data_IF_563548710471
#
_entry.id   IF_563548710471
#
_cell.length_a   1.000
_cell.length_b   1.000
_cell.length_c   1.000
_cell.angle_alpha   90.00
_cell.angle_beta   90.00
_cell.angle_gamma   90.00
#
_symmetry.space_group_name_H-M   'P 1'
#
loop_
_entity.id
_entity.type
_entity.pdbx_description
1 polymer ?
#
# COMPACT_ATOMS: atom_id res chain seq x y z
N UNK A 1 17.67 20.89 23.64
CA UNK A 1 18.27 19.74 23.30
C UNK A 1 17.03 19.07 22.15
N UNK A 2 17.27 18.00 21.08
CA UNK A 2 16.58 17.26 20.36
C UNK A 2 15.32 16.52 21.55
N UNK A 3 14.49 16.33 20.64
CA UNK A 3 13.49 15.20 20.70
C UNK A 3 13.81 13.89 20.75
N UNK A 4 13.57 12.87 21.92
CA UNK A 4 13.80 11.40 21.40
C UNK A 4 13.35 11.09 19.90
N UNK A 5 12.30 11.53 19.85
CA UNK A 5 11.84 11.09 18.46
C UNK A 5 12.45 12.19 17.34
N UNK A 6 13.18 12.68 17.22
CA UNK A 6 13.75 13.79 16.33
C UNK A 6 14.74 12.77 15.13
N UNK A 7 15.16 11.76 15.89
CA UNK A 7 16.11 10.90 15.05
C UNK A 7 14.80 9.59 14.45
N UNK A 8 14.83 9.68 13.28
CA UNK A 8 14.11 8.45 12.65
C UNK A 8 15.14 7.81 11.42
N UNK A 9 14.92 6.16 11.93
CA UNK A 9 15.89 5.35 10.73
C UNK A 9 14.62 5.44 9.65
N UNK A 10 15.02 5.33 8.30
CA UNK A 10 14.29 4.91 7.62
C UNK A 10 14.48 3.76 6.49
N UNK A 11 15.36 2.92 7.15
CA UNK A 11 16.18 1.29 6.63
C UNK A 11 17.61 1.63 5.99
N UNK A 12 17.00 2.77 5.24
CA UNK A 12 18.45 2.51 4.38
C UNK A 12 19.28 4.03 4.85
N UNK A 13 18.57 5.15 5.45
CA UNK A 13 18.92 6.43 5.74
C UNK A 13 18.48 6.82 7.29
N UNK A 14 19.31 7.65 8.30
CA UNK A 14 18.62 8.47 9.12
C UNK A 14 18.84 9.77 8.94
N UNK A 15 17.12 9.90 9.28
CA UNK A 15 16.90 11.60 9.12
C UNK A 15 17.62 12.18 10.65
N UNK A 16 18.00 13.01 9.98
CA UNK A 16 18.28 14.33 11.16
C UNK A 16 17.80 15.72 10.84
N UNK A 17 16.66 16.31 11.62
CA UNK A 17 16.45 17.42 11.25
C UNK A 17 17.22 18.51 11.43
N UNK A 18 18.20 18.59 10.98
CA UNK A 18 19.06 20.04 10.46
C UNK A 18 18.46 20.51 9.31
N UNK A 19 18.00 21.23 9.23
CA UNK A 19 17.28 22.29 8.21
C UNK A 19 18.04 23.55 7.87
N UNK A 20 19.65 22.89 8.24
CA UNK A 20 20.51 24.07 7.50
C UNK A 20 20.86 23.93 5.85
N UNK A 21 20.21 24.15 5.23
CA UNK A 21 20.41 24.20 3.60
C UNK A 21 21.36 24.82 2.63
N UNK A 22 22.24 24.32 2.39
CA UNK A 22 23.07 24.91 1.60
C UNK A 22 22.15 25.55 0.69
N UNK A 23 22.20 27.11 0.40
CA UNK A 23 21.61 27.47 -0.70
C UNK A 23 21.40 26.83 -2.12
N UNK A 24 22.31 26.24 -2.51
CA UNK A 24 22.96 25.88 -3.91
C UNK A 24 22.19 24.14 -4.15
N UNK A 25 21.97 23.97 -3.00
CA UNK A 25 20.84 22.74 -3.02
C UNK A 25 19.42 22.92 -3.87
N UNK A 26 19.46 22.37 -4.86
CA UNK A 26 18.61 21.91 -5.59
C UNK A 26 17.10 20.19 -5.17
N UNK A 27 16.23 21.34 -5.34
CA UNK A 27 15.09 20.31 -5.09
C UNK A 27 14.53 18.67 -5.92
N UNK A 28 14.29 18.03 -6.00
CA UNK A 28 14.08 16.76 -6.98
C UNK A 28 11.93 17.69 -7.31
N UNK A 29 11.29 17.72 -6.28
CA UNK A 29 10.05 18.75 -6.62
C UNK A 29 10.14 20.08 -5.97
N UNK A 30 10.59 21.19 -6.80
CA UNK A 30 10.24 22.44 -6.59
C UNK A 30 9.12 22.99 -6.24
N UNK A 31 7.90 22.48 -6.36
CA UNK A 31 6.85 23.41 -6.27
C UNK A 31 5.90 22.66 -5.24
N UNK A 32 6.21 21.50 -4.31
CA UNK A 32 5.41 20.73 -3.54
C UNK A 32 6.03 20.23 -2.65
N UNK A 33 7.79 21.36 -1.94
CA UNK A 33 8.15 20.83 -1.43
C UNK A 33 7.88 21.77 -0.05
N UNK A 34 6.94 21.44 0.95
CA UNK A 34 7.01 21.95 2.35
C UNK A 34 8.77 22.14 2.68
N UNK A 35 8.38 22.97 4.37
CA UNK A 35 9.83 23.24 5.18
C UNK A 35 10.51 21.86 5.33
N UNK A 36 9.33 20.90 5.41
CA UNK A 36 9.56 19.60 6.34
C UNK A 36 10.29 18.61 5.07
N UNK A 37 10.63 19.02 3.99
CA UNK A 37 11.02 18.15 3.16
C UNK A 37 12.62 17.86 2.71
N UNK A 38 13.09 18.71 3.16
CA UNK A 38 14.69 19.33 3.15
C UNK A 38 15.06 18.88 4.25
N UNK A 39 16.32 17.77 4.89
CA UNK A 39 16.82 17.16 6.02
C UNK A 39 18.36 16.97 5.79
N UNK A 40 19.30 17.08 6.30
CA UNK A 40 20.09 16.49 7.04
C UNK A 40 20.26 14.68 7.04
N UNK A 41 20.70 14.08 6.13
CA UNK A 41 20.78 12.34 6.47
C UNK A 41 22.52 11.73 6.60
N UNK A 42 22.33 10.90 7.35
CA UNK A 42 23.34 10.18 6.86
C UNK A 42 22.61 8.45 6.28
N UNK A 43 23.44 7.94 5.03
CA UNK A 43 23.13 6.48 4.72
C UNK A 43 23.80 5.53 5.40
N UNK A 44 22.89 4.46 5.53
CA UNK A 44 23.58 2.79 5.99
C UNK A 44 24.67 2.78 5.06
N UNK A 45 26.20 2.63 5.85
CA UNK A 45 27.03 1.99 5.58
C UNK A 45 27.91 2.92 4.34
N UNK A 46 27.50 4.14 5.24
CA UNK A 46 28.29 5.32 4.55
C UNK A 46 28.06 6.30 5.91
N UNK A 47 29.12 6.40 6.94
CA UNK A 47 29.61 6.91 8.15
C UNK A 47 30.40 8.19 7.87
N UNK A 48 30.75 8.12 7.18
CA UNK A 48 32.19 9.75 7.00
C UNK A 48 31.24 10.86 6.45
N UNK A 49 30.36 10.53 5.86
CA UNK A 49 29.32 12.04 5.20
C UNK A 49 28.39 12.13 5.71
N UNK A 50 27.73 13.45 5.51
CA UNK A 50 27.24 13.76 6.08
C UNK A 50 26.07 14.58 4.66
N UNK A 51 24.76 14.21 4.32
CA UNK A 51 24.31 14.34 2.73
C UNK A 51 23.02 15.40 3.26
N UNK A 52 22.28 15.91 2.51
CA UNK A 52 21.18 17.02 2.27
C UNK A 52 20.41 16.40 1.56
N UNK A 53 18.68 15.78 1.82
CA UNK A 53 18.08 14.98 1.35
C UNK A 53 17.20 16.21 0.33
N UNK A 54 17.43 15.75 -0.89
CA UNK A 54 16.87 16.56 -1.86
C UNK A 54 15.92 16.67 -2.15
N UNK A 55 15.11 15.40 -1.90
CA UNK A 55 13.71 14.53 -2.29
C UNK A 55 13.45 13.22 -2.02
N UNK A 56 12.03 12.72 -2.24
CA UNK A 56 11.73 11.86 -2.26
C UNK A 56 11.54 11.20 -4.15
N UNK A 57 11.72 9.94 -3.80
CA UNK A 57 10.79 9.41 -5.32
C UNK A 57 10.09 8.27 -4.81
N UNK A 58 9.10 8.26 -6.16
CA UNK A 58 8.15 7.52 -6.54
C UNK A 58 8.06 5.75 -5.55
N UNK A 59 9.37 5.41 -6.06
CA UNK A 59 9.92 3.81 -5.51
C UNK A 59 10.59 3.73 -3.88
N UNK A 60 10.30 5.43 -3.26
CA UNK A 60 10.37 5.54 -1.76
C UNK A 60 12.16 5.53 -1.55
N UNK A 61 12.98 5.61 -3.05
CA UNK A 61 14.19 5.90 -3.21
C UNK A 61 14.68 7.08 -2.81
N UNK A 62 15.84 7.94 -2.46
CA UNK A 62 15.67 9.37 -2.31
C UNK A 62 16.88 10.01 -3.07
N UNK A 63 17.08 11.59 -3.15
CA UNK A 63 18.00 12.40 -3.58
C UNK A 63 18.39 12.80 -2.84
N UNK A 64 19.97 12.75 -2.45
CA UNK A 64 20.96 13.63 -2.14
C UNK A 64 21.86 14.42 -2.21
N UNK A 65 22.37 15.33 -1.83
CA UNK A 65 23.68 16.21 -1.86
C UNK A 65 24.75 16.13 -0.98
N UNK A 66 25.96 16.04 -1.22
CA UNK A 66 27.10 15.80 -0.45
C UNK A 66 27.92 17.32 -0.07
N UNK A 67 28.23 17.67 0.55
CA UNK A 67 29.43 19.36 1.07
C UNK A 67 29.80 19.64 -0.36
N UNK A 68 30.50 18.61 -1.20
CA UNK A 68 30.51 19.13 -2.36
C UNK A 68 29.85 19.75 -3.69
N UNK A 69 28.71 19.31 -3.35
CA UNK A 69 27.14 19.82 -4.42
C UNK A 69 27.13 18.75 -5.33
N UNK A 70 27.75 17.79 -5.16
CA UNK A 70 27.49 16.24 -6.03
C UNK A 70 25.83 16.14 -5.80
N UNK A 71 25.52 15.37 -6.47
CA UNK A 71 23.90 14.53 -6.21
C UNK A 71 24.10 13.52 -6.61
N UNK A 72 23.62 12.57 -5.80
CA UNK A 72 22.94 11.01 -5.32
C UNK A 72 22.03 10.40 -5.48
N UNK A 73 21.66 9.54 -6.33
CA UNK A 73 20.77 8.50 -6.23
C UNK A 73 20.64 7.60 -4.95
N UNK A 74 19.69 7.36 -4.28
CA UNK A 74 19.98 6.32 -2.75
C UNK A 74 18.77 5.74 -2.70
N UNK A 75 18.80 4.70 -2.94
CA UNK A 75 17.48 3.58 -2.54
C UNK A 75 17.96 2.22 -1.77
N UNK A 76 16.92 1.46 -1.57
CA UNK A 76 17.11 -0.05 -0.94
C UNK A 76 17.88 -1.02 -1.81
N UNK A 77 19.12 -0.84 -2.25
CA UNK A 77 20.02 -2.22 -2.21
C UNK A 77 19.90 -3.43 -1.69
N UNK A 78 19.27 -5.03 -1.85
CA UNK A 78 19.78 -5.87 -1.16
C UNK A 78 20.89 -5.79 -0.64
N UNK A 79 20.62 -6.19 0.48
CA UNK A 79 21.27 -6.60 2.01
C UNK A 79 23.26 -6.26 1.95
N UNK A 80 23.49 -5.78 1.30
CA UNK A 80 24.90 -5.19 1.19
C UNK A 80 25.23 -3.78 1.44
N UNK A 81 24.29 -3.10 1.84
CA UNK A 81 24.30 -1.25 1.67
C UNK A 81 23.61 -0.54 0.28
N UNK A 82 23.93 0.45 0.81
CA UNK A 82 22.96 1.49 0.31
C UNK A 82 23.90 1.86 -1.18
N UNK A 83 22.82 1.45 -1.93
CA UNK A 83 23.39 1.37 -3.32
C UNK A 83 23.18 3.11 -4.09
N UNK A 84 24.36 3.62 -3.23
CA UNK A 84 24.44 5.67 -3.39
C UNK A 84 24.87 5.57 -4.61
N UNK A 85 24.76 6.24 -5.89
CA UNK A 85 24.58 6.00 -7.18
C UNK A 85 24.87 7.79 -7.30
N UNK A 86 26.41 8.23 -8.01
CA UNK A 86 26.18 9.56 -8.28
C UNK A 86 25.19 9.78 -9.89
N UNK A 87 24.76 11.10 -9.82
CA UNK A 87 24.07 11.40 -10.75
C UNK A 87 23.86 12.91 -11.07
N UNK A 88 24.37 13.75 -10.66
CA UNK A 88 24.84 15.21 -10.98
C UNK A 88 25.36 16.02 -10.52
N UNK A 89 26.35 17.17 -10.51
CA UNK A 89 26.91 18.18 -9.86
C UNK A 89 26.12 19.69 -9.84
N UNK A 90 26.33 20.32 -9.32
CA UNK A 90 26.31 21.60 -8.71
C UNK A 90 26.83 22.44 -9.64
N UNK A 91 28.10 21.88 -10.01
CA UNK A 91 29.19 22.18 -10.86
C UNK A 91 30.16 21.07 -12.01
N UNK A 92 28.73 21.09 -12.91
CA UNK A 92 29.05 19.84 -13.92
C UNK A 92 30.55 19.97 -14.68
N UNK A 93 30.98 18.71 -15.15
CA UNK A 93 32.25 19.47 -16.05
C UNK A 93 31.63 19.01 -17.54
N UNK A 94 32.07 19.62 -18.79
CA UNK A 94 31.84 18.93 -19.51
C UNK A 94 31.45 17.87 -19.86
N UNK A 95 29.88 17.70 -20.57
CA UNK A 95 29.97 15.91 -20.95
C UNK A 95 28.92 15.79 -19.54
N UNK A 96 29.00 16.11 -18.87
CA UNK A 96 28.32 15.52 -17.26
C UNK A 96 26.53 15.88 -17.79
N UNK A 97 25.49 14.91 -17.37
CA UNK A 97 24.30 15.47 -17.15
C UNK A 97 23.94 16.36 -16.37
N UNK A 98 22.81 17.18 -16.74
CA UNK A 98 22.41 18.49 -16.19
C UNK A 98 21.40 18.24 -15.21
N UNK A 99 21.07 18.49 -13.60
CA UNK A 99 20.70 18.17 -12.57
C UNK A 99 19.40 17.55 -13.15
N UNK A 100 18.36 18.53 -13.82
CA UNK A 100 16.75 18.96 -14.16
C UNK A 100 17.03 17.34 -15.11
N UNK A 101 17.38 17.32 -16.43
CA UNK A 101 17.82 15.92 -17.27
C UNK A 101 17.71 14.90 -16.24
N UNK A 102 18.43 14.53 -14.90
CA UNK A 102 18.79 13.34 -14.38
C UNK A 102 17.49 13.22 -13.59
N UNK A 103 17.20 14.21 -12.98
CA UNK A 103 15.90 14.34 -12.24
C UNK A 103 14.66 13.65 -12.79
N UNK A 104 14.24 13.86 -14.05
CA UNK A 104 13.63 14.14 -15.32
C UNK A 104 13.55 12.12 -15.35
N UNK A 105 14.73 11.94 -15.71
CA UNK A 105 14.93 10.21 -15.75
C UNK A 105 14.59 9.71 -14.54
N UNK A 106 15.23 9.93 -13.53
CA UNK A 106 15.13 9.51 -12.22
C UNK A 106 13.72 8.95 -11.60
N UNK A 107 12.98 10.24 -12.27
CA UNK A 107 11.30 10.17 -11.99
C UNK A 107 10.80 9.34 -12.26
N UNK A 108 11.00 9.29 -13.85
CA UNK A 108 10.43 8.49 -14.72
C UNK A 108 10.68 6.81 -14.56
N UNK A 109 12.20 6.61 -13.39
CA UNK A 109 12.32 4.96 -13.59
C UNK A 109 11.84 4.74 -12.24
N UNK A 110 11.61 5.13 -11.29
CA UNK A 110 11.29 5.61 -9.87
C UNK A 110 9.88 4.88 -10.15
N UNK A 111 9.31 5.75 -10.82
CA UNK A 111 7.54 5.54 -11.03
C UNK A 111 7.52 4.35 -11.71
N UNK A 112 7.69 3.57 -12.81
CA UNK A 112 8.09 2.04 -13.25
C UNK A 112 8.28 1.44 -12.20
N UNK A 113 9.29 1.63 -11.11
CA UNK A 113 9.28 0.46 -10.22
C UNK A 113 8.44 0.64 -9.06
N UNK A 114 8.32 1.60 -8.84
CA UNK A 114 6.76 1.66 -7.87
C UNK A 114 5.41 1.11 -8.68
N UNK A 115 5.06 1.34 -9.94
CA UNK A 115 3.97 0.45 -10.14
C UNK A 115 4.05 -0.90 -10.42
N UNK A 116 5.41 -1.16 -10.97
CA UNK A 116 5.84 -2.98 -10.50
C UNK A 116 5.64 -3.39 -9.33
N UNK A 117 6.12 -2.46 -8.23
CA UNK A 117 6.54 -3.15 -7.16
C UNK A 117 4.65 -3.31 -6.31
N UNK A 118 4.06 -2.03 -6.55
CA UNK A 118 2.82 -2.22 -6.33
C UNK A 118 2.09 -3.20 -6.81
N UNK A 119 1.90 -3.60 -8.22
CA UNK A 119 1.29 -5.00 -8.98
C UNK A 119 1.56 -6.05 -8.55
N UNK A 120 3.26 -6.34 -8.32
CA UNK A 120 3.52 -7.78 -7.49
C UNK A 120 3.13 -7.56 -6.06
N UNK A 121 2.75 -6.63 -5.34
CA UNK A 121 2.03 -6.67 -4.20
C UNK A 121 0.47 -6.74 -4.13
N UNK A 122 0.18 -6.52 -5.11
CA UNK A 122 -1.41 -6.41 -4.81
C UNK A 122 -1.65 -8.04 -5.52
N UNK A 123 -0.97 -8.53 -6.29
CA UNK A 123 -0.90 -9.74 -7.03
C UNK A 123 -0.07 -10.76 -5.63
N UNK A 124 0.72 -10.78 -4.84
CA UNK A 124 1.20 -11.34 -3.69
C UNK A 124 -0.37 -11.37 -2.51
N UNK A 125 -0.47 -9.98 -2.26
CA UNK A 125 -2.00 -10.12 -1.11
C UNK A 125 -3.56 -11.05 -1.91
N UNK A 126 -3.51 -10.90 -3.29
CA UNK A 126 -4.40 -11.54 -3.45
C UNK A 126 -4.41 -13.43 -3.40
N UNK A 127 -3.31 -13.37 -3.73
CA UNK A 127 -2.44 -15.14 -3.91
C UNK A 127 -2.52 -15.14 -2.32
N UNK A 128 -2.12 -14.21 -1.40
CA UNK A 128 -2.35 -14.74 0.21
C UNK A 128 -3.84 -14.89 0.38
N UNK A 129 -4.73 -13.99 -0.34
CA UNK A 129 -6.30 -14.33 0.06
C UNK A 129 -7.03 -15.42 -0.04
N UNK A 130 -6.25 -16.11 -1.60
CA UNK A 130 -7.02 -17.09 -2.36
C UNK A 130 -6.47 -18.00 -1.56
N UNK A 131 -5.29 -18.22 -0.92
CA UNK A 131 -4.80 -19.28 0.31
C UNK A 131 -5.90 -19.80 1.26
N UNK A 132 -5.59 -18.10 1.96
CA UNK A 132 -6.71 -18.32 3.15
C UNK A 132 -8.16 -18.11 2.82
N UNK A 133 -8.73 -18.23 1.48
CA UNK A 133 -10.30 -18.61 1.48
C UNK A 133 -10.62 -19.96 1.16
N UNK A 134 -9.42 -20.74 0.63
CA UNK A 134 -9.54 -22.62 0.42
C UNK A 134 -9.43 -23.28 1.36
N UNK A 135 -8.57 -22.46 3.02
CA UNK A 135 -8.82 -22.73 4.23
C UNK A 135 -9.28 -23.10 4.58
N UNK A 136 -10.62 -21.70 4.42
CA UNK A 136 -11.72 -21.98 5.05
C UNK A 136 -13.27 -21.88 4.58
N UNK A 137 -12.75 -22.85 3.51
CA UNK A 137 -14.13 -23.42 2.80
C UNK A 137 -14.99 -23.61 3.19
N UNK A 138 -14.94 -24.55 4.55
CA UNK A 138 -15.97 -25.55 5.46
C UNK A 138 -16.41 -24.36 6.13
N UNK A 139 -16.11 -23.09 6.39
CA UNK A 139 -16.97 -22.36 7.05
C UNK A 139 -17.90 -22.12 7.49
N UNK A 140 -18.98 -22.11 8.46
CA UNK A 140 -20.33 -22.47 8.51
C UNK A 140 -20.90 -21.30 9.54
N UNK A 141 -22.42 -20.69 9.13
CA UNK A 141 -22.73 -19.54 10.12
C UNK A 141 -23.06 -19.89 11.69
N UNK A 142 -22.71 -19.61 12.68
CA UNK A 142 -23.10 -19.44 14.21
C UNK A 142 -23.79 -18.23 14.74
N UNK A 143 -25.02 -18.58 15.42
CA UNK A 143 -25.26 -17.42 15.75
C UNK A 143 -24.85 -17.13 17.57
N UNK A 144 -24.25 -16.06 18.21
CA UNK A 144 -24.47 -15.77 19.60
C UNK A 144 -25.10 -14.37 19.53
N UNK A 145 -25.76 -14.96 20.83
CA UNK A 145 -27.43 -13.45 21.08
C UNK A 145 -27.97 -13.40 19.77
N UNK A 146 -28.42 -12.75 19.60
CA UNK A 146 -29.19 -12.19 18.33
C UNK A 146 -28.57 -11.92 17.14
N UNK A 147 -27.27 -11.93 16.92
CA UNK A 147 -26.24 -11.68 15.49
C UNK A 147 -26.11 -12.72 15.35
N UNK A 148 -25.62 -13.18 13.76
CA UNK A 148 -24.75 -14.16 13.41
C UNK A 148 -23.33 -13.67 12.53
N UNK A 149 -22.32 -14.77 12.96
CA UNK A 149 -21.07 -14.52 11.97
C UNK A 149 -20.83 -15.84 11.65
N UNK A 150 -19.25 -16.11 10.98
CA UNK A 150 -19.45 -17.44 10.49
C UNK A 150 -18.07 -17.61 11.17
N UNK A 151 -17.80 -19.10 11.42
CA UNK A 151 -16.83 -19.79 12.34
C UNK A 151 -15.93 -21.09 11.47
N UNK A 152 -15.21 -21.51 11.42
CA UNK A 152 -14.58 -23.03 11.16
C UNK A 152 -13.78 -23.72 12.22
N UNK A 153 -14.66 -24.38 12.79
CA UNK A 153 -14.66 -25.34 13.56
C UNK A 153 -14.69 -23.94 15.10
N UNK A 154 -13.80 -24.19 15.80
CA UNK A 154 -14.07 -23.01 17.10
C UNK A 154 -13.29 -21.55 16.91
N UNK A 155 -12.63 -21.69 15.11
CA UNK A 155 -11.96 -20.11 15.15
C UNK A 155 -13.07 -19.47 14.74
N UNK A 156 -13.56 -18.56 14.92
CA UNK A 156 -13.92 -16.96 14.75
C UNK A 156 -13.71 -16.57 13.49
N UNK A 157 -14.29 -17.14 12.11
CA UNK A 157 -13.85 -16.00 10.55
C UNK A 157 -14.74 -14.65 10.59
N UNK A 158 -15.44 -14.41 10.84
CA UNK A 158 -16.57 -13.30 10.98
C UNK A 158 -17.27 -13.16 12.30
N UNK A 159 -17.25 -12.50 13.33
CA UNK A 159 -17.43 -11.66 14.48
C UNK A 159 -18.77 -11.86 14.11
N UNK A 160 -20.22 -12.12 15.31
CA UNK A 160 -21.07 -12.18 15.05
C UNK A 160 -21.70 -10.45 14.85
N UNK A 161 -22.17 -9.89 13.66
CA UNK A 161 -22.71 -8.72 13.57
C UNK A 161 -23.77 -8.91 12.69
N UNK A 162 -24.19 -9.54 11.72
CA UNK A 162 -25.43 -9.64 10.81
C UNK A 162 -26.74 -10.05 11.41
N UNK A 163 -28.01 -9.61 10.98
CA UNK A 163 -28.92 -10.21 10.99
C UNK A 163 -29.15 -11.71 10.92
N UNK A 164 -29.06 -11.68 9.97
CA UNK A 164 -28.36 -13.27 9.37
C UNK A 164 -27.32 -13.39 8.31
N UNK A 165 -27.14 -15.11 8.60
CA UNK A 165 -26.43 -15.34 7.30
C UNK A 165 -26.80 -16.60 6.43
N UNK A 166 -27.02 -16.67 5.79
CA UNK A 166 -26.94 -18.23 5.06
C UNK A 166 -26.14 -18.70 4.99
N UNK A 167 -26.07 -20.36 4.88
CA UNK A 167 -24.84 -21.16 4.49
C UNK A 167 -24.27 -20.97 3.52
N UNK A 168 -22.79 -21.14 3.28
CA UNK A 168 -22.00 -20.70 1.79
C UNK A 168 -22.80 -21.62 1.02
N UNK A 169 -22.37 -21.09 -0.44
CA UNK A 169 -22.81 -21.72 -1.43
C UNK A 169 -21.42 -20.96 -2.22
N UNK A 170 -20.52 -22.38 -2.44
CA UNK A 170 -18.98 -22.13 -2.93
C UNK A 170 -18.18 -20.88 -1.97
N UNK A 171 -17.98 -20.35 -2.26
CA UNK A 171 -16.42 -19.26 -1.82
C UNK A 171 -17.65 -17.81 -0.97
N UNK A 172 -18.83 -17.91 -1.10
CA UNK A 172 -19.97 -17.05 -0.83
C UNK A 172 -20.96 -17.33 0.16
N UNK A 173 -21.61 -15.99 1.08
CA UNK A 173 -22.94 -16.67 1.99
C UNK A 173 -23.91 -15.05 1.84
N UNK A 174 -24.71 -15.49 1.13
CA UNK A 174 -25.91 -14.37 1.46
C UNK A 174 -26.07 -13.51 2.81
N UNK A 175 -26.27 -12.73 3.45
CA UNK A 175 -26.29 -11.82 4.69
C UNK A 175 -26.85 -11.34 4.43
N UNK A 176 -28.08 -10.56 5.93
CA UNK A 176 -28.75 -9.39 6.23
C UNK A 176 -28.74 -8.90 7.39
N UNK A 177 -28.29 -7.68 6.52
CA UNK A 177 -27.54 -6.54 7.49
C UNK A 177 -28.61 -5.83 8.30
N UNK A 178 -29.77 -5.07 7.85
CA UNK A 178 -30.64 -4.77 8.04
C UNK A 178 -32.45 -5.95 7.68
N UNK A 179 -33.45 -5.46 8.37
CA UNK A 179 -34.57 -6.03 7.56
C UNK A 179 -34.91 -6.34 6.13
N UNK A 180 -34.76 -7.37 6.10
CA UNK A 180 -34.94 -7.00 4.11
C UNK A 180 -34.29 -6.46 3.60
N UNK A 181 -32.90 -6.18 4.11
CA UNK A 181 -31.50 -5.92 2.93
C UNK A 181 -30.40 -6.82 3.35
N UNK A 182 -30.37 -7.59 2.08
CA UNK A 182 -29.55 -8.45 2.01
C UNK A 182 -28.45 -8.33 0.86
N UNK A 183 -27.16 -8.46 1.09
CA UNK A 183 -26.07 -8.41 0.36
C UNK A 183 -25.15 -10.24 0.38
N UNK A 184 -24.10 -9.71 -0.12
CA UNK A 184 -23.05 -11.21 -0.49
C UNK A 184 -21.66 -10.58 0.43
N UNK A 185 -21.19 -11.71 0.69
CA UNK A 185 -19.96 -11.38 1.27
C UNK A 185 -18.97 -12.89 0.65
N UNK A 186 -17.82 -12.56 0.32
CA UNK A 186 -16.58 -14.06 0.65
C UNK A 186 -16.76 -14.49 2.03
N UNK A 187 -16.49 -15.97 2.18
CA UNK A 187 -15.79 -16.64 3.41
C UNK A 187 -14.81 -15.90 4.53
N UNK A 188 -13.82 -14.76 3.54
CA UNK A 188 -12.99 -13.97 4.84
C UNK A 188 -14.17 -12.82 5.53
N UNK A 189 -15.48 -12.28 5.52
CA UNK A 189 -16.33 -11.65 5.80
C UNK A 189 -16.07 -10.33 4.82
N UNK A 190 -15.31 -10.64 3.40
CA UNK A 190 -15.08 -8.83 2.44
C UNK A 190 -16.57 -9.11 1.58
N UNK A 191 -17.42 -8.17 1.92
CA UNK A 191 -18.99 -7.43 1.45
C UNK A 191 -18.62 -7.39 0.05
N UNK A 192 -18.62 -8.41 -0.96
CA UNK A 192 -18.84 -7.84 -2.56
C UNK A 192 -19.89 -7.41 -2.95
N UNK A 193 -21.32 -7.61 -2.57
CA UNK A 193 -22.41 -6.89 -2.96
C UNK A 193 -22.98 -6.26 -1.47
N UNK A 194 -22.87 -5.05 -1.27
CA UNK A 194 -23.34 -4.39 -0.35
C UNK A 194 -24.64 -4.40 0.30
N UNK A 195 -25.79 -4.48 0.84
CA UNK A 195 -26.74 -4.62 1.29
C UNK A 195 -27.76 -4.05 0.88
N UNK A 196 -28.48 -4.19 0.06
CA UNK A 196 -29.47 -3.22 -0.68
C UNK A 196 -30.45 -4.01 -1.21
N UNK A 197 -30.71 -5.12 -1.17
CA UNK A 197 -31.36 -6.43 -1.56
C UNK A 197 -32.75 -6.98 -0.74
N UNK A 198 -33.71 -6.78 -1.73
CA UNK A 198 -34.77 -7.55 -0.53
C UNK A 198 -34.26 -9.44 -0.25
N UNK A 199 -33.72 -9.77 -1.57
CA UNK A 199 -33.73 -11.38 -1.20
C UNK A 199 -32.37 -11.20 -2.05
N UNK A 200 -31.12 -11.96 -1.90
CA UNK A 200 -30.55 -12.32 -2.58
C UNK A 200 -30.63 -14.22 -2.70
N UNK A 201 -30.02 -14.73 -4.02
CA UNK A 201 -29.89 -16.59 -4.21
C UNK A 201 -28.36 -16.47 -4.45
N UNK A 202 -27.76 -17.19 -4.41
CA UNK A 202 -26.22 -17.68 -4.77
C UNK A 202 -26.69 -19.27 -5.58
N UNK A 203 -26.22 -19.56 -6.57
CA UNK A 203 -25.92 -20.29 -7.07
C UNK A 203 -24.46 -21.47 -7.40
N UNK A 204 -24.61 -22.33 -7.03
CA UNK A 204 -23.11 -22.98 -7.57
C UNK A 204 -22.14 -22.50 -7.98
N UNK A 205 -22.75 -22.13 -9.49
CA UNK A 205 -21.67 -21.60 -10.61
C UNK A 205 -20.79 -20.31 -10.12
N UNK A 206 -21.55 -19.67 -9.39
CA UNK A 206 -20.94 -17.96 -8.66
C UNK A 206 -22.13 -17.50 -9.69
N UNK A 207 -23.41 -17.55 -9.85
CA UNK A 207 -24.86 -16.83 -10.68
C UNK A 207 -25.04 -16.03 -8.97
N UNK A 208 -25.19 -14.94 -9.34
CA UNK A 208 -26.21 -14.45 -8.73
C UNK A 208 -27.37 -13.64 -8.62
N UNK A 209 -28.52 -13.79 -8.28
CA UNK A 209 -29.69 -13.41 -7.98
C UNK A 209 -29.95 -12.61 -6.91
N UNK A 210 -30.10 -11.08 -7.48
CA UNK A 210 -30.84 -9.74 -6.47
C UNK A 210 -31.36 -9.12 -6.63
N UNK A 211 -32.43 -9.65 -6.16
CA UNK A 211 -34.02 -8.71 -6.21
C UNK A 211 -33.96 -7.53 -5.36
N UNK A 212 -34.30 -6.55 -6.47
CA UNK A 212 -34.61 -5.17 -6.07
C UNK A 212 -35.58 -4.59 -5.00
N UNK A 213 -36.71 -5.23 -5.72
CA UNK A 213 -38.29 -5.58 -5.50
C UNK A 213 -38.88 -6.56 -6.06
N UNK A 214 -39.79 -7.29 -5.60
CA UNK A 214 -40.79 -8.51 -5.62
C UNK A 214 -41.34 -8.08 -7.51
N UNK A 215 -40.43 -9.18 -8.11
CA UNK A 215 -40.46 -9.04 -9.99
C UNK A 215 -39.72 -8.44 -10.29
N UNK A 216 -38.44 -7.56 -9.91
CA UNK A 216 -37.32 -6.95 -10.35
C UNK A 216 -36.16 -7.51 -9.64
N UNK A 217 -35.53 -8.68 -10.48
CA UNK A 217 -34.44 -9.01 -10.50
C UNK A 217 -33.30 -8.85 -11.17
N UNK A 218 -32.13 -8.43 -10.37
CA UNK A 218 -29.99 -8.58 -11.02
C UNK A 218 -29.62 -9.63 -11.51
N UNK A 219 -29.01 -10.32 -11.92
CA UNK A 219 -28.05 -11.18 -11.91
C UNK A 219 -26.46 -10.36 -12.39
N UNK A 220 -25.52 -11.14 -11.43
CA UNK A 220 -24.45 -10.80 -11.59
C UNK A 220 -23.38 -12.04 -11.62
N UNK A 221 -22.37 -11.96 -11.93
CA UNK A 221 -21.48 -13.00 -11.90
C UNK A 221 -20.27 -12.63 -10.89
N UNK A 222 -20.02 -13.83 -10.11
CA UNK A 222 -18.95 -13.04 -8.71
C UNK A 222 -17.60 -14.48 -8.73
#
# INVERSE_FOLDING_TARGET
>A
GLHKDSLCFYGFYLKIPDYRVPKSCRLVDSEWSTVFDIFACLLAGDDEEVYWCCGHLADRSIVVMDGAGKYYHVGKGTEKGTRKRYIASNLPTPGEEDFDTAIKKLKAEAGQRAAENARKRQQDEEAKRQRRLKEIREALPYRMGMKWGLKLGERIIVPPKYRKILPPVGGYCAFEENACQWGVMALDGKVVVEARYQEVNIEPDGTVHLTVIPGKVKTIQL
#
